data_IF_027328922345
#
_entry.id   IF_027328922345
#
_cell.length_a   1.000
_cell.length_b   1.000
_cell.length_c   1.000
_cell.angle_alpha   90.00
_cell.angle_beta   90.00
_cell.angle_gamma   90.00
#
_symmetry.space_group_name_H-M   'P 1'
#
loop_
_entity.id
_entity.type
_entity.pdbx_description
1 polymer ?
#
# COMPACT_ATOMS: atom_id res chain seq x y z
N UNK A 1 2.56 -25.79 -6.62
CA UNK A 1 3.00 -25.28 -5.39
C UNK A 1 1.69 -24.21 -4.92
N UNK A 2 1.18 -24.83 -4.10
CA UNK A 2 -0.21 -23.96 -3.67
C UNK A 2 0.14 -22.69 -2.47
N UNK A 3 0.20 -21.39 -2.78
CA UNK A 3 -0.01 -20.45 -2.41
C UNK A 3 -0.82 -20.60 -0.88
N UNK A 4 0.23 -20.62 0.02
CA UNK A 4 -0.65 -20.43 1.49
C UNK A 4 -1.28 -19.36 1.75
N UNK A 5 -2.62 -19.44 1.48
CA UNK A 5 -4.20 -18.92 1.68
C UNK A 5 -4.22 -18.79 3.54
N UNK A 6 -3.11 -17.59 3.60
CA UNK A 6 -3.15 -17.15 5.17
C UNK A 6 -4.72 -16.85 5.84
N UNK A 7 -5.86 -16.64 4.57
CA UNK A 7 -6.47 -16.43 5.45
C UNK A 7 -7.94 -17.52 4.35
N UNK A 8 -8.40 -18.50 5.44
CA UNK A 8 -9.80 -19.21 5.22
C UNK A 8 -10.75 -17.80 4.93
N UNK A 9 -11.58 -17.98 4.09
CA UNK A 9 -12.98 -17.03 3.58
C UNK A 9 -13.74 -17.24 4.91
N UNK A 10 -13.50 -16.59 5.80
CA UNK A 10 -14.34 -16.42 6.94
C UNK A 10 -14.09 -14.97 7.22
N UNK A 11 -15.87 -14.15 7.19
CA UNK A 11 -16.08 -12.58 6.83
C UNK A 11 -15.08 -12.42 7.80
N UNK A 12 -14.27 -11.04 7.96
CA UNK A 12 -13.22 -10.59 9.03
C UNK A 12 -14.22 -9.63 9.72
N UNK A 13 -13.92 -10.20 11.18
CA UNK A 13 -15.26 -9.21 12.32
C UNK A 13 -13.58 -7.93 12.71
N UNK A 14 -13.80 -7.04 12.02
CA UNK A 14 -13.00 -6.11 12.18
C UNK A 14 -13.24 -5.25 13.41
N UNK A 15 -12.66 -5.03 14.24
CA UNK A 15 -12.26 -4.27 15.87
C UNK A 15 -13.40 -2.67 15.06
N UNK A 16 -14.52 -2.66 15.51
CA UNK A 16 -15.21 -1.66 15.46
C UNK A 16 -14.66 0.06 16.10
N UNK A 17 -13.87 -0.72 17.38
CA UNK A 17 -13.17 0.73 18.41
C UNK A 17 -11.83 1.29 17.63
N UNK A 18 -11.35 0.50 16.53
CA UNK A 18 -9.78 0.57 16.23
C UNK A 18 -9.86 0.76 14.95
N UNK A 19 -11.10 0.12 13.81
CA UNK A 19 -10.56 0.09 12.06
C UNK A 19 -12.00 0.22 11.61
N UNK A 20 -12.65 1.83 11.22
CA UNK A 20 -13.86 1.65 10.17
C UNK A 20 -13.40 0.76 8.87
N UNK A 21 -14.33 0.30 8.51
CA UNK A 21 -14.57 -0.59 7.02
C UNK A 21 -15.26 -0.38 6.40
N UNK A 22 -15.26 0.49 5.34
CA UNK A 22 -16.29 0.77 4.44
C UNK A 22 -16.35 -0.01 2.67
N UNK A 23 -17.54 -0.91 2.96
CA UNK A 23 -17.12 -1.68 1.71
C UNK A 23 -17.42 -0.56 0.33
N UNK A 24 -16.69 -0.79 -1.04
CA UNK A 24 -17.62 -0.07 -1.94
C UNK A 24 -17.28 0.96 -1.87
N UNK A 25 -16.05 1.94 -1.32
CA UNK A 25 -16.21 3.20 -0.46
C UNK A 25 -16.14 4.52 -2.49
N UNK A 26 -15.36 3.55 -3.08
CA UNK A 26 -15.88 3.76 -4.69
C UNK A 26 -16.58 3.08 -5.10
N UNK A 27 -17.72 3.75 -6.31
CA UNK A 27 -17.71 2.96 -7.37
C UNK A 27 -17.02 2.18 -8.42
N UNK A 28 -17.50 0.91 -8.79
CA UNK A 28 -16.35 -0.15 -9.62
C UNK A 28 -15.58 0.84 -11.08
N UNK A 29 -16.59 1.65 -11.45
CA UNK A 29 -15.99 2.18 -12.63
C UNK A 29 -14.87 3.23 -12.14
N UNK A 30 -14.98 3.86 -11.18
CA UNK A 30 -14.28 5.10 -10.55
C UNK A 30 -12.95 4.30 -10.39
N UNK A 31 -13.16 2.87 -9.56
CA UNK A 31 -12.07 2.47 -9.03
C UNK A 31 -11.06 2.03 -10.11
N UNK A 32 -11.37 1.55 -10.93
CA UNK A 32 -11.00 0.88 -11.84
C UNK A 32 -10.45 1.96 -12.66
N UNK A 33 -10.63 2.83 -13.08
CA UNK A 33 -9.70 3.92 -13.81
C UNK A 33 -8.89 4.85 -12.86
N UNK A 34 -9.10 4.70 -11.48
CA UNK A 34 -8.07 5.24 -10.87
C UNK A 34 -7.12 3.94 -10.83
N UNK A 35 -7.53 3.16 -10.70
CA UNK A 35 -5.61 2.22 -11.08
C UNK A 35 -5.33 2.17 -11.70
N UNK A 36 -6.06 2.29 -12.96
CA UNK A 36 -5.02 2.14 -14.36
C UNK A 36 -4.10 3.40 -14.60
N UNK A 37 -4.82 4.89 -14.00
CA UNK A 37 -4.45 6.17 -14.39
C UNK A 37 -3.01 6.06 -13.17
N UNK A 38 -3.19 5.46 -11.88
CA UNK A 38 -2.09 5.32 -11.19
C UNK A 38 -0.78 4.57 -11.44
N UNK A 39 -1.30 3.09 -11.84
CA UNK A 39 -0.51 2.40 -12.55
C UNK A 39 0.52 2.80 -13.68
N UNK A 40 -0.10 3.88 -14.48
CA UNK A 40 0.79 4.33 -15.58
C UNK A 40 1.20 5.35 -15.13
N UNK A 41 0.96 6.42 -14.44
CA UNK A 41 1.28 8.07 -14.06
C UNK A 41 2.18 7.58 -13.37
N UNK A 42 2.11 7.23 -12.28
CA UNK A 42 2.52 7.49 -10.99
C UNK A 42 4.36 7.08 -11.10
N UNK A 43 5.19 7.80 -10.80
CA UNK A 43 6.74 7.31 -11.09
C UNK A 43 6.87 6.31 -9.53
N UNK A 44 6.51 5.06 -9.45
CA UNK A 44 6.66 4.14 -8.67
C UNK A 44 8.60 3.90 -8.80
N UNK A 45 8.76 3.60 -7.76
CA UNK A 45 10.10 2.95 -7.32
C UNK A 45 10.34 2.26 -6.12
N UNK A 46 10.94 1.26 -6.83
CA UNK A 46 11.82 0.21 -5.86
C UNK A 46 12.21 1.03 -5.13
N UNK A 47 12.14 0.83 -3.80
CA UNK A 47 13.29 1.61 -2.65
C UNK A 47 14.39 0.11 -1.70
N UNK A 48 15.30 1.18 -1.09
CA UNK A 48 16.10 -0.31 -0.27
C UNK A 48 16.10 0.29 1.52
N UNK A 49 16.10 -0.82 2.16
CA UNK A 49 15.79 -0.88 3.56
C UNK A 49 16.71 -1.51 4.33
N UNK A 50 17.46 -0.51 5.19
CA UNK A 50 18.19 -1.57 5.92
C UNK A 50 17.52 -2.32 6.96
N UNK A 51 17.81 -3.48 7.19
CA UNK A 51 17.56 -4.58 7.89
C UNK A 51 18.33 -5.52 8.63
N UNK A 52 18.49 -4.77 9.77
CA UNK A 52 19.80 -5.07 10.38
C UNK A 52 21.23 -5.12 9.70
N UNK A 53 22.01 -6.05 9.88
CA UNK A 53 23.29 -5.68 8.89
C UNK A 53 23.19 -5.60 7.22
N UNK A 54 22.20 -5.52 7.11
CA UNK A 54 21.98 -5.81 5.30
C UNK A 54 21.03 -4.36 4.79
N UNK A 55 21.06 -4.25 3.78
CA UNK A 55 20.42 -3.20 3.05
C UNK A 55 20.15 -3.97 1.90
N UNK A 56 18.45 -4.48 1.94
CA UNK A 56 17.68 -5.44 1.13
C UNK A 56 16.69 -3.94 -0.28
N UNK A 57 16.33 -4.83 -0.95
CA UNK A 57 15.09 -4.04 -1.60
C UNK A 57 13.94 -4.73 -1.06
N UNK A 58 13.07 -3.30 -0.91
CA UNK A 58 11.36 -3.87 -0.56
C UNK A 58 10.93 -4.65 -1.80
N UNK A 59 10.10 -5.38 -1.31
CA UNK A 59 9.11 -6.30 -2.09
C UNK A 59 8.02 -5.22 -2.68
N UNK A 60 7.84 -3.79 -3.08
CA UNK A 60 7.28 -3.67 -3.50
C UNK A 60 8.03 -2.03 -4.04
N UNK A 61 6.93 -1.62 -5.14
CA UNK A 61 7.23 0.05 -5.74
C UNK A 61 6.42 0.95 -4.77
N UNK A 62 7.24 1.97 -4.30
CA UNK A 62 6.62 3.40 -3.78
C UNK A 62 6.91 4.74 -4.28
N UNK A 63 6.20 5.68 -3.97
CA UNK A 63 5.93 6.80 -4.50
C UNK A 63 5.81 8.15 -3.08
N UNK A 64 5.89 8.93 -2.91
CA UNK A 64 6.04 9.50 -2.53
C UNK A 64 5.24 10.87 -3.04
N UNK A 65 3.90 11.73 -2.30
CA UNK A 65 3.00 12.98 -2.62
C UNK A 65 2.78 13.45 -1.45
N UNK A 66 2.90 15.23 -1.48
CA UNK A 66 2.60 16.14 -0.59
C UNK A 66 2.41 16.98 -1.00
N UNK A 67 2.63 18.22 0.12
CA UNK A 67 2.29 19.42 0.01
C UNK A 67 3.62 20.10 -0.19
N UNK A 68 4.48 20.58 -1.39
CA UNK A 68 5.75 21.36 -1.65
C UNK A 68 6.76 21.58 -0.42
N UNK A 69 5.75 21.91 0.93
CA UNK A 69 6.42 22.34 2.25
C UNK A 69 6.21 21.41 3.34
N UNK A 70 5.82 20.22 3.34
CA UNK A 70 5.11 18.85 3.75
C UNK A 70 6.48 18.13 4.36
N UNK A 71 7.32 18.42 5.23
CA UNK A 71 8.11 17.42 5.36
C UNK A 71 7.99 16.03 5.96
N UNK A 72 8.02 15.22 5.54
CA UNK A 72 7.88 13.58 6.35
C UNK A 72 9.22 13.24 6.58
N UNK A 73 9.51 12.75 7.57
CA UNK A 73 10.81 12.06 8.18
C UNK A 73 10.57 10.70 7.78
N UNK A 74 11.06 9.75 6.63
CA UNK A 74 10.69 8.55 6.50
C UNK A 74 12.28 7.85 7.46
N UNK A 75 11.59 7.25 8.14
CA UNK A 75 12.08 6.01 9.03
C UNK A 75 13.20 5.06 8.17
N UNK A 76 14.50 5.57 8.34
CA UNK A 76 15.85 5.53 7.63
C UNK A 76 16.46 6.34 7.21
N UNK A 77 16.28 7.01 7.12
CA UNK A 77 17.34 8.53 6.75
C UNK A 77 17.37 9.60 8.08
#
# INVERSE_FOLDING_TARGET
MDQLSLFQHEGYIFPEDLLNFEPDFLMQEEADQLFDFLLKEVPWQQTSKKMYDRTILTPRLTAWYGDENATYQMAGK
#
